data_IF_890453439067
#
_entry.id   IF_890453439067
#
_cell.length_a   1.000
_cell.length_b   1.000
_cell.length_c   1.000
_cell.angle_alpha   90.00
_cell.angle_beta   90.00
_cell.angle_gamma   90.00
#
_symmetry.space_group_name_H-M   'P 1'
#
loop_
_entity.id
_entity.type
_entity.pdbx_description
1 polymer ?
#
# COMPACT_ATOMS: atom_id res chain seq x y z
N UNK A 1 15.44 6.07 7.64
CA UNK A 1 14.55 6.47 7.04
C UNK A 1 13.63 5.14 7.22
N UNK A 2 12.03 4.94 7.85
CA UNK A 2 11.25 3.64 7.58
C UNK A 2 10.05 4.17 6.54
N UNK A 3 10.06 2.93 5.83
CA UNK A 3 8.97 2.66 4.59
C UNK A 3 7.91 1.67 5.26
N UNK A 4 6.68 1.87 4.41
CA UNK A 4 5.60 1.01 5.04
C UNK A 4 5.04 0.72 3.63
N UNK A 5 4.40 -0.67 3.20
CA UNK A 5 4.12 -0.83 1.89
C UNK A 5 4.66 -2.62 1.65
N UNK A 6 5.35 -3.19 0.43
CA UNK A 6 5.11 -4.31 -0.06
C UNK A 6 6.19 -3.78 -1.61
N UNK A 7 6.41 -5.09 -1.79
CA UNK A 7 7.31 -5.39 -3.03
C UNK A 7 5.79 -6.49 -3.97
N UNK A 8 5.81 -6.08 -4.91
CA UNK A 8 4.96 -6.85 -6.13
C UNK A 8 6.36 -7.24 -7.06
N UNK A 9 6.65 -9.04 -6.95
CA UNK A 9 7.23 -9.54 -7.64
C UNK A 9 6.57 -10.07 -8.99
N UNK A 10 7.05 -10.15 -10.21
CA UNK A 10 6.64 -10.95 -11.12
C UNK A 10 7.70 -11.65 -11.92
N UNK A 11 7.49 -12.84 -11.88
CA UNK A 11 8.72 -13.59 -12.50
C UNK A 11 8.20 -14.58 -13.96
N UNK A 12 7.20 -13.83 -14.34
CA UNK A 12 6.77 -14.00 -15.72
C UNK A 12 6.83 -15.44 -16.43
N UNK A 13 6.49 -16.44 -14.87
CA UNK A 13 5.77 -17.75 -15.07
C UNK A 13 4.83 -18.37 -16.47
N UNK A 14 4.29 -17.67 -16.76
CA UNK A 14 3.21 -18.05 -17.80
C UNK A 14 3.60 -16.87 -19.03
N UNK A 15 4.40 -16.48 -19.28
CA UNK A 15 4.85 -15.12 -20.40
C UNK A 15 4.19 -14.31 -20.87
N UNK A 16 3.26 -13.76 -19.50
CA UNK A 16 2.54 -12.74 -19.52
C UNK A 16 2.59 -11.70 -18.66
N UNK A 17 2.90 -10.25 -18.36
CA UNK A 17 3.13 -9.28 -17.53
C UNK A 17 2.22 -9.56 -16.18
N UNK A 18 0.91 -9.51 -17.00
CA UNK A 18 -0.08 -9.42 -16.04
C UNK A 18 -1.74 -9.86 -16.57
N UNK A 19 -2.93 -10.38 -15.76
CA UNK A 19 -3.77 -9.89 -15.13
C UNK A 19 -4.30 -9.99 -14.08
N UNK A 20 -3.41 -9.62 -12.75
CA UNK A 20 -3.43 -9.67 -11.31
C UNK A 20 -3.54 -11.04 -11.13
N UNK A 21 -1.95 -11.66 -10.12
CA UNK A 21 -1.90 -12.61 -9.60
C UNK A 21 -2.06 -12.37 -8.36
N UNK A 22 -2.09 -10.90 -8.03
CA UNK A 22 -2.57 -10.90 -6.23
C UNK A 22 -3.38 -9.01 -6.51
N UNK A 23 -3.81 -9.03 -5.95
CA UNK A 23 -4.87 -7.76 -5.65
C UNK A 23 -6.16 -8.06 -6.78
N UNK A 24 -6.98 -7.02 -6.74
CA UNK A 24 -8.37 -6.96 -6.86
C UNK A 24 -8.73 -6.99 -8.55
N UNK A 25 -7.49 -6.25 -8.78
CA UNK A 25 -7.72 -5.33 -9.94
C UNK A 25 -8.10 -4.32 -10.02
N UNK A 26 -8.86 -3.58 -8.99
CA UNK A 26 -9.00 -2.43 -8.96
C UNK A 26 -8.29 -1.45 -8.43
N UNK A 27 -8.35 -0.20 -8.59
CA UNK A 27 -7.20 1.07 -8.45
C UNK A 27 -7.24 1.12 -6.65
N UNK A 28 -5.67 1.41 -6.22
CA UNK A 28 -5.72 1.59 -4.79
C UNK A 28 -6.75 3.04 -4.66
N UNK A 29 -6.83 4.24 -5.27
CA UNK A 29 -7.66 5.15 -4.86
C UNK A 29 -9.29 5.19 -4.82
N UNK A 30 -10.45 3.40 -4.93
CA UNK A 30 -11.08 3.12 -4.90
C UNK A 30 -10.99 2.84 -3.65
N UNK A 31 -10.21 2.90 -2.92
CA UNK A 31 -10.35 2.47 -1.57
C UNK A 31 -10.68 1.09 -0.53
N UNK A 32 -11.04 0.92 0.72
CA UNK A 32 -10.91 -0.37 1.48
C UNK A 32 -12.25 -0.85 0.64
N UNK A 33 -12.07 -2.17 0.88
CA UNK A 33 -13.19 -3.14 0.28
C UNK A 33 -13.24 -2.91 -1.45
N UNK A 34 -11.84 -2.51 -1.78
CA UNK A 34 -11.63 -2.53 -3.24
C UNK A 34 -10.17 -3.16 -3.73
N UNK A 35 -9.28 -2.26 -3.01
CA UNK A 35 -8.45 -2.14 -3.19
C UNK A 35 -7.65 -2.80 -1.92
N UNK A 36 -6.54 -3.89 -1.84
CA UNK A 36 -5.89 -4.01 -0.40
C UNK A 36 -5.70 -2.64 0.06
N UNK A 37 -4.89 -2.88 1.60
CA UNK A 37 -5.08 -1.94 2.50
C UNK A 37 -4.24 -2.30 3.73
N UNK A 38 -3.03 -1.31 4.29
CA UNK A 38 -2.39 -1.25 5.58
C UNK A 38 -3.16 -0.26 6.03
N UNK A 39 -3.13 -0.40 7.61
CA UNK A 39 -3.94 0.26 8.34
C UNK A 39 -3.67 -0.05 9.68
N UNK A 40 -3.20 1.18 10.59
CA UNK A 40 -2.48 0.98 11.95
C UNK A 40 -0.86 1.56 11.55
N UNK A 41 -0.41 2.10 10.83
CA UNK A 41 1.03 2.29 10.36
C UNK A 41 1.71 3.05 12.10
N UNK A 42 2.53 2.66 12.26
CA UNK A 42 3.31 3.11 13.20
C UNK A 42 4.75 2.63 13.87
N UNK A 43 5.45 3.14 14.47
CA UNK A 43 6.28 2.46 14.93
C UNK A 43 6.73 2.48 16.79
N UNK A 44 6.86 1.56 17.05
CA UNK A 44 7.41 1.41 18.58
C UNK A 44 8.32 1.79 19.33
N UNK A 45 8.83 2.41 19.98
CA UNK A 45 10.12 2.58 21.15
C UNK A 45 10.97 1.55 21.54
N UNK A 46 11.83 1.76 22.11
CA UNK A 46 12.19 1.13 22.68
C UNK A 46 11.66 0.35 24.25
N UNK A 47 10.92 1.10 24.84
CA UNK A 47 9.87 1.05 25.69
C UNK A 47 8.42 0.71 25.70
N UNK A 48 8.37 0.31 24.18
CA UNK A 48 6.96 -0.48 23.55
C UNK A 48 5.77 0.66 23.12
N UNK A 49 5.95 1.77 23.57
CA UNK A 49 5.64 2.78 23.41
C UNK A 49 5.25 3.67 21.70
N UNK A 50 3.82 2.95 21.42
CA UNK A 50 3.31 3.16 20.02
C UNK A 50 3.34 4.55 19.80
N UNK A 51 4.09 4.84 18.46
CA UNK A 51 3.77 6.18 17.77
C UNK A 51 3.16 6.24 16.21
N UNK A 52 1.95 7.22 16.25
CA UNK A 52 1.65 6.57 14.80
C UNK A 52 2.59 7.15 13.98
N UNK A 53 2.03 6.88 12.42
CA UNK A 53 3.07 7.31 11.09
C UNK A 53 3.02 8.92 11.08
N UNK A 54 4.01 9.33 10.73
CA UNK A 54 4.46 11.46 10.60
C UNK A 54 2.94 11.46 10.02
N UNK A 55 3.04 12.89 10.30
CA UNK A 55 2.25 13.20 9.28
C UNK A 55 2.60 13.88 7.75
N UNK A 56 3.70 14.02 7.37
CA UNK A 56 4.24 13.93 6.20
C UNK A 56 4.82 12.75 5.72
N UNK A 57 3.90 11.94 5.50
CA UNK A 57 4.11 10.63 4.20
C UNK A 57 3.88 11.20 2.77
N UNK A 58 5.05 10.56 2.28
CA UNK A 58 5.03 10.32 1.09
C UNK A 58 4.74 8.89 0.61
N UNK A 59 4.06 8.95 -1.23
CA UNK A 59 3.79 7.45 -0.99
C UNK A 59 4.73 7.58 -2.43
N UNK A 60 4.96 5.92 -3.18
CA UNK A 60 6.13 5.81 -4.21
C UNK A 60 5.93 4.62 -4.87
N UNK A 61 5.16 4.46 -5.87
CA UNK A 61 5.60 2.94 -6.88
C UNK A 61 6.69 3.30 -8.15
N UNK A 62 7.17 1.89 -8.14
CA UNK A 62 8.27 1.78 -8.89
C UNK A 62 7.72 1.90 -10.92
N UNK A 63 6.49 1.48 -10.71
CA UNK A 63 5.65 1.06 -11.96
C UNK A 63 4.03 1.24 -11.90
N UNK A 64 3.13 2.78 -11.20
CA UNK A 64 2.31 2.95 -11.71
C UNK A 64 1.52 2.94 -12.24
N UNK A 65 1.19 2.69 -12.85
CA UNK A 65 0.67 2.20 -14.24
C UNK A 65 0.59 0.72 -14.57
N UNK A 66 0.93 0.03 -13.17
CA UNK A 66 0.59 -1.18 -13.42
C UNK A 66 0.20 -1.74 -11.48
N UNK A 67 0.49 -1.01 -10.77
CA UNK A 67 -0.01 -1.19 -9.17
C UNK A 67 0.50 0.67 -8.84
N UNK A 68 -0.91 0.84 -8.16
CA UNK A 68 -0.57 2.09 -7.78
C UNK A 68 -0.97 2.21 -6.35
N UNK A 69 0.00 3.58 -5.56
CA UNK A 69 -0.64 3.42 -3.88
C UNK A 69 -1.53 4.44 -3.44
N UNK A 70 -2.20 4.80 -3.14
CA UNK A 70 -3.23 6.51 -2.31
C UNK A 70 -3.00 5.96 -0.90
N UNK A 71 -2.02 7.11 -0.61
CA UNK A 71 -2.00 7.80 0.98
C UNK A 71 -3.65 8.08 1.61
N UNK A 72 -4.79 7.52 2.26
CA UNK A 72 -5.01 8.14 2.86
C UNK A 72 -5.06 8.75 4.82
N UNK A 73 -6.19 9.63 5.01
CA UNK A 73 -6.13 10.23 6.46
C UNK A 73 -7.31 9.82 6.66
N UNK A 74 -8.00 9.38 7.50
CA UNK A 74 -9.24 9.22 8.73
C UNK A 74 -9.25 9.18 9.66
N UNK A 75 -9.48 9.78 11.03
CA UNK A 75 -9.74 10.27 12.42
C UNK A 75 -9.98 8.93 12.88
N UNK A 76 -10.31 7.72 12.58
CA UNK A 76 -10.64 6.41 13.24
C UNK A 76 -9.23 5.81 13.00
N UNK A 77 -9.04 5.76 12.02
CA UNK A 77 -7.92 4.88 11.23
C UNK A 77 -6.39 4.99 11.27
N UNK A 78 -6.42 6.42 11.32
CA UNK A 78 -4.99 7.39 11.21
C UNK A 78 -4.84 7.40 9.47
N UNK A 79 -2.92 7.27 9.57
CA UNK A 79 -2.84 7.24 7.91
C UNK A 79 -2.63 5.77 7.81
N UNK A 80 -2.93 5.71 6.49
CA UNK A 80 -3.09 4.26 6.15
C UNK A 80 -2.76 4.62 4.60
N UNK A 81 -2.44 3.90 3.84
CA UNK A 81 -2.44 3.44 2.56
C UNK A 81 -3.05 2.39 1.85
N UNK A 82 -3.76 2.26 0.94
CA UNK A 82 -4.27 1.53 -0.11
C UNK A 82 -3.45 0.98 -1.32
N UNK A 83 -3.45 -0.02 -2.10
CA UNK A 83 -2.81 -0.66 -3.15
C UNK A 83 -3.51 -1.40 -4.11
N UNK A 84 -3.24 -1.20 -5.26
CA UNK A 84 -4.16 -1.49 -6.44
C UNK A 84 -3.99 -1.36 -7.58
N UNK A 85 -4.52 -1.57 -8.54
CA UNK A 85 -4.13 -1.77 -9.69
C UNK A 85 -4.41 -2.48 -10.93
N UNK A 86 -4.60 -2.22 -12.52
CA UNK A 86 -4.54 -3.42 -13.14
C UNK A 86 -3.86 -4.66 -13.83
N UNK A 87 -2.33 -4.75 -12.56
CA UNK A 87 -1.26 -5.02 -12.59
C UNK A 87 -0.48 -4.49 -14.07
#
# INVERSE_FOLDING_TARGET
MVRWGGEIVNHEKTGRHTSTQMGSGHFSSEGIGKAAYVIGMGLFDSQGRLYDAPNELNTFATNPMCYDVTLWKDDNLGSYITVGGPG
#
